data_IF_534766068974
#
_entry.id   IF_534766068974
#
_cell.length_a   1.000
_cell.length_b   1.000
_cell.length_c   1.000
_cell.angle_alpha   90.00
_cell.angle_beta   90.00
_cell.angle_gamma   90.00
#
_symmetry.space_group_name_H-M   'P 1'
#
loop_
_entity.id
_entity.type
_entity.pdbx_description
1 polymer ?
#
# COMPACT_ATOMS: atom_id res chain seq x y z
N UNK A 1 31.54 -33.07 -0.60
CA UNK A 1 30.86 -32.77 0.63
C UNK A 1 31.13 -31.19 0.35
N UNK A 2 32.42 -30.47 -0.04
CA UNK A 2 32.77 -29.00 -0.17
C UNK A 2 32.19 -28.41 -1.15
N UNK A 3 31.87 -29.42 -2.29
CA UNK A 3 30.81 -28.38 -3.67
C UNK A 3 29.75 -28.49 -3.29
N UNK A 4 28.69 -29.01 -2.82
CA UNK A 4 27.77 -29.25 -2.62
C UNK A 4 27.29 -28.06 -1.87
N UNK A 5 28.12 -28.09 -0.67
CA UNK A 5 28.03 -27.08 0.18
C UNK A 5 28.08 -25.58 -0.22
N UNK A 6 29.40 -25.20 -1.34
CA UNK A 6 29.17 -24.03 -1.94
C UNK A 6 27.87 -24.22 -2.67
N UNK A 7 27.49 -24.62 -3.40
CA UNK A 7 26.25 -24.93 -4.49
C UNK A 7 25.04 -24.75 -3.57
N UNK A 8 24.66 -24.80 -2.46
CA UNK A 8 23.44 -25.12 -1.78
C UNK A 8 24.15 -23.21 -1.02
N UNK A 9 24.91 -22.96 -0.57
CA UNK A 9 24.89 -21.35 -0.39
C UNK A 9 25.08 -20.55 -1.43
N UNK A 10 25.14 -20.82 -2.54
CA UNK A 10 24.90 -19.75 -3.71
C UNK A 10 23.64 -19.50 -4.39
N UNK A 11 22.79 -20.97 -3.62
CA UNK A 11 21.47 -21.05 -4.30
C UNK A 11 20.35 -20.19 -3.40
N UNK A 12 21.04 -20.63 -2.03
CA UNK A 12 20.29 -19.76 -1.20
C UNK A 12 20.50 -17.73 -0.81
N UNK A 13 21.81 -17.50 -1.60
CA UNK A 13 21.91 -16.17 -1.64
C UNK A 13 21.28 -15.41 -2.92
N UNK A 14 21.15 -16.36 -3.78
CA UNK A 14 20.41 -15.48 -5.22
C UNK A 14 18.93 -15.52 -5.01
N UNK A 15 18.44 -16.46 -3.97
CA UNK A 15 16.97 -16.34 -3.10
C UNK A 15 16.62 -15.22 -2.40
N UNK A 16 17.53 -15.28 -1.72
CA UNK A 16 17.47 -14.26 -0.08
C UNK A 16 17.60 -12.68 -0.89
N UNK A 17 18.26 -12.51 -1.89
CA UNK A 17 18.74 -11.48 -2.63
C UNK A 17 17.28 -10.62 -3.91
N UNK A 18 16.59 -12.10 -4.22
CA UNK A 18 15.30 -11.69 -4.82
C UNK A 18 14.07 -11.18 -3.84
N UNK A 19 13.76 -12.19 -3.05
CA UNK A 19 12.80 -11.97 -2.09
C UNK A 19 12.76 -10.19 -1.50
N UNK A 20 14.14 -10.24 -1.17
CA UNK A 20 14.32 -8.54 -0.68
C UNK A 20 14.00 -7.48 -1.96
N UNK A 21 14.47 -7.60 -2.76
CA UNK A 21 14.39 -6.91 -3.85
C UNK A 21 12.03 -6.56 -4.20
N UNK A 22 12.06 -7.97 -3.91
CA UNK A 22 10.08 -7.59 -4.15
C UNK A 22 9.48 -7.28 -3.11
N UNK A 23 10.10 -7.12 -1.73
CA UNK A 23 9.40 -6.42 -0.33
C UNK A 23 10.02 -5.20 -0.81
N UNK A 24 10.62 -4.64 -1.49
CA UNK A 24 11.09 -3.38 -1.60
C UNK A 24 10.13 -2.63 -2.39
N UNK A 25 10.37 -3.82 -3.43
CA UNK A 25 8.81 -3.02 -4.65
C UNK A 25 7.57 -2.95 -4.00
N UNK A 26 7.11 -3.75 -3.25
CA UNK A 26 5.94 -3.82 -2.51
C UNK A 26 5.60 -2.46 -2.23
N UNK A 27 6.90 -2.10 -1.11
CA UNK A 27 7.16 -0.82 -0.23
C UNK A 27 7.02 0.19 -1.03
N UNK A 28 7.85 0.21 -2.05
CA UNK A 28 7.45 1.30 -3.13
C UNK A 28 5.89 1.66 -3.79
N UNK A 29 5.23 1.09 -4.02
CA UNK A 29 3.79 0.65 -4.25
C UNK A 29 3.13 1.44 -3.52
N UNK A 30 3.42 0.91 -2.15
CA UNK A 30 2.81 1.29 -0.97
C UNK A 30 2.87 2.76 -0.63
N UNK A 31 4.06 3.54 -0.50
CA UNK A 31 5.15 4.64 -0.61
C UNK A 31 4.37 5.46 -1.24
N UNK A 32 3.57 4.84 -3.46
CA UNK A 32 3.32 6.08 -3.79
C UNK A 32 2.13 6.47 -3.67
N UNK A 33 1.06 5.65 -3.00
CA UNK A 33 0.25 6.12 -2.58
C UNK A 33 -0.03 6.78 -1.30
N UNK A 34 0.93 6.44 -0.74
CA UNK A 34 1.07 6.72 0.89
C UNK A 34 1.29 8.85 0.60
N UNK A 35 2.45 8.83 0.46
CA UNK A 35 3.21 10.03 -0.58
C UNK A 35 1.65 10.81 -1.17
N UNK A 36 1.16 10.07 -2.32
CA UNK A 36 -0.31 10.69 -3.26
C UNK A 36 -1.24 11.32 -2.32
N UNK A 37 -1.64 10.46 -1.23
CA UNK A 37 -2.71 10.91 -0.23
C UNK A 37 -2.23 11.97 0.51
N UNK A 38 -0.77 11.86 1.46
CA UNK A 38 -0.42 12.65 2.36
C UNK A 38 0.36 14.34 1.35
N UNK A 39 0.24 14.40 0.38
CA UNK A 39 0.67 15.60 -0.60
C UNK A 39 -0.56 15.71 -1.74
N UNK A 40 -1.42 15.31 -1.56
CA UNK A 40 -2.87 15.68 -2.23
C UNK A 40 -2.66 15.21 -4.00
N UNK A 41 -1.66 14.53 -4.25
CA UNK A 41 -1.12 13.78 -5.63
C UNK A 41 -1.83 12.66 -6.43
N UNK A 42 -3.15 13.48 -7.48
CA UNK A 42 -4.21 11.73 -7.42
C UNK A 42 -2.94 10.63 -8.25
N UNK A 43 -2.17 11.44 -9.38
CA UNK A 43 -1.36 10.66 -10.27
C UNK A 43 -0.58 9.55 -9.19
N UNK A 44 0.43 10.50 -8.17
CA UNK A 44 0.86 9.25 -7.00
C UNK A 44 -0.29 8.52 -6.59
N UNK A 45 -1.29 8.60 -6.23
CA UNK A 45 -2.54 7.93 -5.40
C UNK A 45 -3.02 6.82 -6.21
N UNK A 46 -2.98 7.13 -7.65
CA UNK A 46 -3.67 6.22 -8.95
C UNK A 46 -2.43 5.14 -9.41
N UNK A 47 -0.99 5.61 -9.60
CA UNK A 47 0.34 4.69 -10.36
C UNK A 47 0.18 3.07 -9.73
N UNK A 48 0.10 3.12 -8.56
CA UNK A 48 0.32 1.44 -7.97
C UNK A 48 -0.93 0.82 -7.88
N UNK A 49 -1.85 1.25 -8.15
CA UNK A 49 -3.40 0.63 -8.49
C UNK A 49 -3.38 -0.08 -9.48
N UNK A 50 -4.20 -0.87 -10.06
CA UNK A 50 -4.22 -1.50 -10.88
C UNK A 50 -5.96 -0.59 -11.42
N UNK A 51 -6.57 -0.64 -12.92
CA UNK A 51 -7.00 0.52 -12.78
C UNK A 51 -8.87 -0.23 -12.91
N UNK A 52 -9.09 -1.40 -12.17
CA UNK A 52 -10.20 -2.01 -12.27
C UNK A 52 -10.03 -2.16 -10.75
N UNK A 53 -9.69 -1.83 -9.35
CA UNK A 53 -9.67 -2.05 -8.49
C UNK A 53 -10.13 -1.63 -7.65
N UNK A 54 -10.94 -1.86 -6.66
CA UNK A 54 -11.92 -1.32 -5.70
C UNK A 54 -11.07 -0.89 -4.75
N UNK A 55 -11.54 0.36 -4.16
CA UNK A 55 -11.29 0.43 -2.20
C UNK A 55 -12.47 0.51 -1.38
N UNK A 56 -12.74 -0.26 -0.69
CA UNK A 56 -13.44 -0.66 0.67
C UNK A 56 -13.15 0.46 1.62
N UNK A 57 -14.18 1.54 1.90
CA UNK A 57 -13.58 2.44 2.84
C UNK A 57 -14.94 2.57 4.09
N UNK A 58 -14.22 3.14 4.93
CA UNK A 58 -14.64 3.69 6.60
C UNK A 58 -15.46 4.52 5.99
N UNK A 59 -16.89 4.63 6.39
CA UNK A 59 -18.29 6.37 6.50
C UNK A 59 -19.28 6.08 7.47
N UNK A 60 -19.50 6.81 8.29
CA UNK A 60 -19.85 6.06 9.64
C UNK A 60 -21.36 6.12 9.23
N UNK A 61 -21.95 6.59 8.52
CA UNK A 61 -23.87 6.19 8.06
C UNK A 61 -23.80 5.35 6.66
N UNK A 62 -22.34 4.75 6.21
CA UNK A 62 -22.63 3.83 5.29
C UNK A 62 -21.97 2.44 5.57
N UNK A 63 -22.48 1.29 5.70
CA UNK A 63 -21.91 0.10 6.13
C UNK A 63 -21.15 -0.38 4.95
N UNK A 64 -21.14 -0.03 3.80
CA UNK A 64 -19.86 -0.39 2.72
C UNK A 64 -19.99 0.62 1.46
N UNK A 65 -19.25 1.57 1.91
CA UNK A 65 -18.78 2.41 0.99
C UNK A 65 -17.63 2.43 -0.19
N UNK A 66 -17.81 2.03 -1.06
CA UNK A 66 -17.28 1.09 -2.52
C UNK A 66 -16.51 2.26 -3.02
N UNK A 67 -15.45 2.43 -4.01
CA UNK A 67 -15.16 3.47 -4.88
C UNK A 67 -14.08 2.86 -5.52
N UNK A 68 -14.35 3.64 -6.62
CA UNK A 68 -13.25 3.16 -7.79
C UNK A 68 -11.92 4.09 -7.63
N UNK A 69 -10.69 3.80 -7.96
CA UNK A 69 -9.78 4.81 -7.54
C UNK A 69 -9.70 6.19 -8.38
N UNK A 70 -10.22 6.23 -9.32
CA UNK A 70 -10.52 7.90 -9.63
C UNK A 70 -11.57 8.78 -8.32
N UNK A 71 -12.59 8.21 -8.15
CA UNK A 71 -13.63 8.41 -7.30
C UNK A 71 -12.76 8.86 -5.94
N UNK A 72 -11.88 8.07 -5.97
CA UNK A 72 -11.20 8.42 -4.19
C UNK A 72 -10.10 9.01 -4.75
N UNK A 73 -9.63 9.68 -5.77
CA UNK A 73 -8.92 10.65 -6.04
C UNK A 73 -9.17 12.09 -6.35
N UNK A 74 -10.69 11.83 -6.83
CA UNK A 74 -11.52 13.26 -6.85
C UNK A 74 -11.07 13.91 -5.15
N UNK A 75 -11.04 13.51 -4.17
CA UNK A 75 -11.52 13.82 -2.71
C UNK A 75 -9.73 14.87 -2.33
N UNK A 76 -8.95 14.94 -3.63
CA UNK A 76 -7.92 15.32 -3.42
C UNK A 76 -7.54 16.37 -4.66
N UNK A 77 -8.15 16.59 -5.59
CA UNK A 77 -7.91 17.57 -6.69
C UNK A 77 -8.17 19.09 -6.91
N UNK A 78 -8.68 19.35 -5.36
CA UNK A 78 -9.07 20.38 -5.26
C UNK A 78 -8.18 20.99 -4.04
N UNK A 79 -7.17 20.21 -3.82
CA UNK A 79 -5.80 20.73 -2.98
C UNK A 79 -5.03 20.97 -3.13
N UNK A 80 -4.09 21.82 -2.83
CA UNK A 80 -2.64 22.16 -3.57
C UNK A 80 -1.93 20.93 -3.63
N UNK A 81 -1.33 20.86 -4.89
CA UNK A 81 -0.32 19.53 -4.95
C UNK A 81 0.70 20.10 -4.67
N UNK A 82 1.67 18.89 -4.11
CA UNK A 82 2.90 18.81 -3.39
C UNK A 82 2.60 19.51 -1.80
N UNK A 83 1.87 19.80 -1.17
CA UNK A 83 1.89 20.60 0.28
C UNK A 83 1.33 18.99 1.43
N UNK A 84 2.05 19.44 1.73
CA UNK A 84 1.74 18.32 2.94
C UNK A 84 0.32 18.68 3.97
N UNK A 85 -0.67 17.38 3.93
CA UNK A 85 -1.83 18.14 4.13
C UNK A 85 -2.39 17.30 5.71
N UNK A 86 -1.51 16.88 6.50
CA UNK A 86 -1.73 16.35 7.69
C UNK A 86 -1.49 14.83 7.88
N UNK A 87 -1.84 14.03 6.66
CA UNK A 87 -1.61 12.77 6.49
C UNK A 87 -0.55 12.05 6.87
N UNK A 88 0.02 11.55 7.89
CA UNK A 88 1.18 10.28 7.99
C UNK A 88 0.95 9.18 7.73
N UNK A 89 1.44 8.39 6.86
CA UNK A 89 1.59 6.78 6.25
C UNK A 89 2.69 5.83 7.20
N UNK A 90 2.23 4.76 7.56
CA UNK A 90 3.30 3.97 8.19
C UNK A 90 2.89 2.70 7.61
N UNK A 91 3.97 1.73 6.61
CA UNK A 91 3.63 0.48 6.55
C UNK A 91 3.80 -0.33 7.73
N UNK A 92 3.23 -1.36 8.37
CA UNK A 92 2.92 -2.10 9.71
C UNK A 92 3.72 -3.25 9.27
N UNK A 93 2.66 -3.63 8.05
CA UNK A 93 3.43 -4.99 7.76
C UNK A 93 2.92 -5.21 6.30
N UNK A 94 4.05 -6.06 5.44
CA UNK A 94 3.96 -6.92 4.42
C UNK A 94 4.44 -8.63 4.43
N UNK A 95 2.93 -9.17 3.84
CA UNK A 95 3.40 -10.90 3.85
C UNK A 95 3.26 -10.93 1.94
N UNK A 96 3.96 -12.09 1.55
CA UNK A 96 4.21 -12.33 0.38
C UNK A 96 4.18 -13.73 0.23
N UNK A 97 3.14 -13.93 -0.83
CA UNK A 97 3.26 -15.74 -1.49
C UNK A 97 3.76 -15.19 -3.02
N UNK A 98 4.67 -15.72 -3.43
CA UNK A 98 5.40 -15.55 -4.61
C UNK A 98 4.83 -14.42 -5.52
N UNK A 99 3.82 -13.88 -6.27
CA UNK A 99 3.27 -13.06 -6.92
C UNK A 99 2.14 -12.79 -6.25
N UNK A 100 1.86 -12.67 -5.31
CA UNK A 100 1.01 -11.97 -4.85
C UNK A 100 1.39 -11.66 -3.34
N UNK A 101 0.40 -10.57 -2.68
CA UNK A 101 0.92 -9.79 -1.21
C UNK A 101 -0.11 -9.47 -0.35
N UNK A 102 -0.37 -9.19 0.86
CA UNK A 102 -1.01 -8.33 1.44
C UNK A 102 -0.14 -7.38 2.33
N UNK A 103 -0.52 -6.18 2.19
CA UNK A 103 -0.03 -5.39 3.35
C UNK A 103 -0.66 -4.60 4.24
N UNK A 104 -0.43 -4.15 5.63
CA UNK A 104 -0.83 -3.31 6.38
C UNK A 104 -0.45 -2.39 6.18
N UNK A 105 -1.17 -0.93 6.12
CA UNK A 105 -0.42 0.33 6.73
C UNK A 105 -1.55 0.93 7.37
N UNK A 106 -0.83 1.77 8.27
CA UNK A 106 -1.86 2.79 9.30
C UNK A 106 -1.51 4.31 8.78
N UNK A 107 -2.52 4.78 8.83
CA UNK A 107 -2.77 6.40 8.12
C UNK A 107 -3.14 7.10 9.55
N UNK A 108 -2.52 8.01 9.75
CA UNK A 108 -2.26 9.29 10.88
C UNK A 108 -2.74 10.41 10.69
N UNK A 109 -4.20 10.80 11.19
CA UNK A 109 -4.44 12.44 10.81
C UNK A 109 -4.24 13.28 12.56
N UNK A 110 -2.89 13.57 12.42
CA UNK A 110 -3.06 14.26 13.97
C UNK A 110 -4.28 15.65 14.25
N UNK A 111 -4.08 16.33 13.51
CA UNK A 111 -4.95 17.22 13.57
C UNK A 111 -6.97 17.28 13.91
N UNK A 112 -6.95 16.12 13.68
CA UNK A 112 -8.31 15.54 13.74
C UNK A 112 -8.22 13.85 14.51
N UNK A 113 -7.12 13.77 15.17
CA UNK A 113 -7.42 12.95 16.20
C UNK A 113 -7.64 11.22 15.43
N UNK A 114 -7.70 11.04 13.82
CA UNK A 114 -8.20 10.20 13.11
C UNK A 114 -6.91 9.13 12.70
N UNK A 115 -6.80 7.70 13.19
CA UNK A 115 -6.47 6.95 12.81
C UNK A 115 -6.93 5.76 12.23
N UNK A 116 -6.45 5.20 10.71
CA UNK A 116 -7.18 4.13 10.14
C UNK A 116 -5.54 3.12 10.05
N UNK A 117 -6.65 1.89 9.73
CA UNK A 117 -5.50 1.51 8.98
C UNK A 117 -6.54 0.61 7.63
N UNK A 118 -5.36 0.87 6.95
CA UNK A 118 -5.73 -0.01 5.65
C UNK A 118 -4.93 -1.03 4.95
N UNK A 119 -5.83 -1.99 4.44
CA UNK A 119 -5.84 -3.29 3.94
C UNK A 119 -5.33 -3.54 2.64
N UNK A 120 -3.56 -3.79 2.04
CA UNK A 120 -4.09 -4.07 0.82
C UNK A 120 -3.93 -5.55 0.36
N UNK A 121 -4.61 -5.84 -1.00
CA UNK A 121 -4.36 -6.78 -1.73
C UNK A 121 -3.66 -6.49 -2.53
N UNK A 122 -2.06 -6.82 -3.15
CA UNK A 122 -1.51 -6.56 -4.36
C UNK A 122 -1.16 -7.92 -5.09
N UNK A 123 -0.83 -7.67 -6.29
CA UNK A 123 -0.62 -8.74 -7.62
C UNK A 123 0.61 -8.21 -8.59
N UNK A 124 1.49 -8.92 -8.36
CA UNK A 124 2.77 -9.05 -9.53
C UNK A 124 2.19 -9.26 -11.04
N UNK A 125 2.16 -7.91 -11.70
CA UNK A 125 1.69 -8.05 -12.88
C UNK A 125 2.99 -7.47 -13.94
N UNK A 126 2.99 -8.48 -15.18
CA UNK A 126 4.30 -7.55 -16.11
C UNK A 126 5.58 -6.91 -15.67
N UNK A 127 6.20 -7.90 -14.36
CA UNK A 127 7.40 -7.31 -13.14
C UNK A 127 6.80 -6.63 -12.67
N UNK A 128 5.89 -5.68 -12.56
CA UNK A 128 5.42 -4.64 -10.95
C UNK A 128 4.36 -5.11 -10.62
N UNK A 129 4.29 -4.54 -9.28
CA UNK A 129 3.10 -4.80 -7.99
C UNK A 129 2.49 -3.40 -8.27
N UNK A 130 1.45 -4.29 -7.92
CA UNK A 130 0.12 -3.42 -8.32
C UNK A 130 -1.00 -3.69 -7.30
N UNK A 131 -1.32 -2.84 -6.60
CA UNK A 131 -2.82 -2.54 -5.64
C UNK A 131 -4.06 -3.17 -6.61
N UNK A 132 -4.73 -3.92 -6.30
CA UNK A 132 -6.08 -4.66 -6.89
C UNK A 132 -7.27 -4.83 -6.04
N UNK A 133 -6.64 -4.13 -4.23
CA UNK A 133 -7.94 -4.27 -3.83
C UNK A 133 -7.37 -3.31 -2.68
N UNK A 134 -8.20 -2.63 -1.97
CA UNK A 134 -8.44 -1.91 -0.60
C UNK A 134 -9.31 -1.69 0.23
N UNK A 135 -9.17 -2.36 1.50
CA UNK A 135 -9.90 -1.94 2.36
C UNK A 135 -9.75 -1.08 3.84
N UNK A 136 -10.55 -0.21 4.03
CA UNK A 136 -9.87 0.43 5.50
C UNK A 136 -10.90 0.79 6.29
N UNK A 137 -10.54 0.69 7.89
CA UNK A 137 -11.10 0.96 9.07
C UNK A 137 -11.18 2.29 9.76
N UNK A 138 -11.83 3.07 10.02
CA UNK A 138 -11.31 4.25 11.07
C UNK A 138 -10.64 3.51 13.10
N UNK A 139 -10.25 3.22 13.45
CA UNK A 139 -9.58 2.51 14.65
C UNK A 139 -10.18 3.46 15.30
N UNK A 140 -11.12 2.72 16.70
CA UNK A 140 -11.59 3.71 18.22
C UNK A 140 -10.63 4.22 18.42
N UNK A 141 -11.14 5.63 19.21
CA UNK A 141 -10.20 6.69 20.12
C UNK A 141 -9.42 5.46 20.82
N UNK A 142 -7.80 5.49 20.91
CA UNK A 142 -7.32 4.05 22.22
C UNK A 142 -8.04 4.66 23.24
N UNK A 143 -8.52 3.90 24.59
CA UNK A 143 -8.43 4.11 25.90
C UNK A 143 -7.37 4.29 26.61
#
# INVERSE_FOLDING_TARGET
MRTYFLTILLIATVTAGRAQTEEEAIKFALQSYIDGSSYSDPEKIAAPFYDDARMFLYKEDQPLYILSVPDYCAFFENRERGKFNGRTGNILSVDRENDIATAKVEILIADRDMRFIDMFLLKKLNGEWKIISKSATLMPEAD
#
